data_IF_909599612232
#
_entry.id   IF_909599612232
#
_cell.length_a   1.000
_cell.length_b   1.000
_cell.length_c   1.000
_cell.angle_alpha   90.00
_cell.angle_beta   90.00
_cell.angle_gamma   90.00
#
_symmetry.space_group_name_H-M   'P 1'
#
loop_
_entity.id
_entity.type
_entity.pdbx_description
1 polymer ?
#
# COMPACT_ATOMS: atom_id res chain seq x y z
N UNK A 1 3.13 -5.57 25.10
CA UNK A 1 2.85 -5.95 23.25
C UNK A 1 3.74 -6.09 22.68
N UNK A 2 4.60 -6.99 22.11
CA UNK A 2 5.28 -7.14 21.25
C UNK A 2 4.96 -6.15 19.92
N UNK A 3 6.40 -5.65 19.41
CA UNK A 3 6.78 -4.96 18.23
C UNK A 3 5.52 -5.27 16.83
N UNK A 4 5.67 -6.54 16.69
CA UNK A 4 4.50 -7.62 16.20
C UNK A 4 3.32 -7.44 15.77
N UNK A 5 3.05 -7.50 17.11
CA UNK A 5 1.75 -7.23 18.09
C UNK A 5 0.92 -5.68 17.97
N UNK A 6 1.93 -5.31 18.24
CA UNK A 6 1.80 -3.55 17.90
C UNK A 6 1.33 -3.16 15.94
N UNK A 7 2.59 -3.22 15.58
CA UNK A 7 2.33 -3.39 13.67
C UNK A 7 1.01 -4.20 13.72
N UNK A 8 0.42 -5.14 13.76
CA UNK A 8 -0.56 -5.66 13.28
C UNK A 8 -1.65 -5.22 13.78
N UNK A 9 -1.97 -4.89 14.97
CA UNK A 9 -2.97 -4.10 15.67
C UNK A 9 -2.98 -2.89 14.95
N UNK A 10 -1.88 -2.17 14.72
CA UNK A 10 -2.10 -0.77 13.84
C UNK A 10 -2.65 -0.92 12.63
N UNK A 11 -2.21 -1.61 11.72
CA UNK A 11 -2.78 -2.26 10.31
C UNK A 11 -4.26 -2.50 10.43
N UNK A 12 -4.90 -3.36 11.00
CA UNK A 12 -5.86 -4.29 11.68
C UNK A 12 -7.34 -2.81 12.22
N UNK A 13 -6.58 -1.77 12.95
CA UNK A 13 -6.79 -0.25 13.15
C UNK A 13 -6.87 0.29 12.18
N UNK A 14 -6.51 0.46 11.22
CA UNK A 14 -6.33 1.43 10.11
C UNK A 14 -7.28 1.81 8.96
N UNK A 15 -8.03 0.76 8.91
CA UNK A 15 -9.62 0.57 8.34
C UNK A 15 -8.95 0.09 6.57
N UNK A 16 -7.60 -0.74 6.39
CA UNK A 16 -6.40 -0.49 5.20
C UNK A 16 -7.07 -1.89 4.40
N UNK A 17 -7.79 -2.98 5.24
CA UNK A 17 -8.97 -3.83 4.16
C UNK A 17 -9.69 -3.34 3.75
N UNK A 18 -10.75 -2.34 4.66
CA UNK A 18 -12.05 -2.06 4.25
C UNK A 18 -12.18 -1.39 3.03
N UNK A 19 -11.09 -0.34 2.82
CA UNK A 19 -11.06 0.71 1.99
C UNK A 19 -10.26 -0.16 0.65
N UNK A 20 -9.34 -1.13 0.66
CA UNK A 20 -9.03 -1.76 -0.22
C UNK A 20 -10.44 -2.80 -1.16
N UNK A 21 -11.15 -3.66 0.03
CA UNK A 21 -12.24 -4.56 -0.57
C UNK A 21 -13.05 -3.45 -1.26
N UNK A 22 -13.42 -1.98 -0.62
CA UNK A 22 -14.19 -1.39 -1.22
C UNK A 22 -13.69 -0.92 -3.25
N UNK A 23 -12.82 -0.29 -3.01
CA UNK A 23 -11.46 -0.44 -4.04
C UNK A 23 -12.19 -1.06 -5.14
N UNK A 24 -11.51 -2.45 -4.99
CA UNK A 24 -11.65 -3.80 -5.88
C UNK A 24 -13.25 -4.14 -6.50
N UNK A 25 -13.98 -3.66 -5.67
CA UNK A 25 -15.44 -3.75 -5.78
C UNK A 25 -15.52 -2.65 -7.05
N UNK A 26 -15.54 -1.51 -6.74
CA UNK A 26 -16.03 0.05 -7.66
C UNK A 26 -15.09 0.36 -8.72
N UNK A 27 -13.63 0.15 -8.72
CA UNK A 27 -12.59 1.09 -9.61
C UNK A 27 -12.95 -0.06 -10.83
N UNK A 28 -12.44 0.12 -11.96
CA UNK A 28 -11.88 -0.31 -13.07
C UNK A 28 -10.77 -1.08 -12.43
N UNK A 29 -11.12 -2.72 -13.64
CA UNK A 29 -10.10 -3.48 -13.16
C UNK A 29 -8.48 -3.12 -13.08
N UNK A 30 -7.80 -1.80 -14.06
CA UNK A 30 -6.76 -1.44 -14.56
C UNK A 30 -6.05 -0.51 -13.23
N UNK A 31 -6.85 0.12 -12.70
CA UNK A 31 -6.84 0.80 -11.30
C UNK A 31 -7.17 -0.25 -9.90
N UNK A 32 -7.89 -0.85 -10.13
CA UNK A 32 -7.46 -2.37 -9.16
C UNK A 32 -6.01 -2.59 -9.21
N UNK A 33 -5.58 -3.06 -10.12
CA UNK A 33 -4.49 -3.66 -10.03
C UNK A 33 -3.57 -3.16 -9.21
N UNK A 34 -3.48 -1.38 -9.62
CA UNK A 34 -2.37 -0.65 -9.57
C UNK A 34 -2.89 -0.48 -7.77
N UNK A 35 -3.68 -0.48 -6.94
CA UNK A 35 -4.41 -0.61 -5.76
C UNK A 35 -3.93 -1.61 -4.87
N UNK A 36 -3.94 -2.76 -6.05
CA UNK A 36 -3.68 -4.28 -5.14
C UNK A 36 -2.20 -4.25 -4.74
N UNK A 37 -1.22 -3.36 -5.90
CA UNK A 37 -0.01 -3.41 -5.51
C UNK A 37 0.80 -2.48 -4.20
N UNK A 38 -0.37 -1.30 -4.28
CA UNK A 38 -0.28 -0.56 -3.01
C UNK A 38 -0.30 -0.94 -1.67
N UNK A 39 -1.33 -2.42 -1.57
CA UNK A 39 -1.99 -2.74 -0.63
C UNK A 39 -0.57 -4.37 -0.21
N UNK A 40 -0.16 -4.60 -1.72
CA UNK A 40 0.99 -5.55 -1.58
C UNK A 40 2.09 -5.33 -1.06
N UNK A 41 2.61 -4.54 -1.53
CA UNK A 41 4.24 -3.39 -0.77
C UNK A 41 4.04 -2.78 0.92
N UNK A 42 2.60 -2.10 0.90
CA UNK A 42 2.15 -2.26 2.52
C UNK A 42 2.61 -3.01 3.49
N UNK A 43 1.79 -4.66 2.93
CA UNK A 43 1.74 -5.31 3.81
C UNK A 43 3.44 -6.20 3.98
N UNK A 44 4.26 -6.22 3.13
CA UNK A 44 5.64 -6.56 3.01
C UNK A 44 6.57 -5.67 4.07
N UNK A 45 6.35 -4.25 3.72
CA UNK A 45 6.76 -3.32 4.57
C UNK A 45 6.72 -3.54 5.76
N UNK A 46 4.91 -3.78 6.37
CA UNK A 46 4.59 -4.39 7.75
C UNK A 46 5.52 -5.43 8.37
N UNK A 47 5.56 -6.34 7.45
CA UNK A 47 5.87 -7.74 7.80
C UNK A 47 7.41 -7.60 8.82
N UNK A 48 8.46 -6.88 7.47
CA UNK A 48 9.32 -6.14 7.67
C UNK A 48 9.72 -5.80 8.89
N UNK A 49 8.99 -4.65 8.94
CA UNK A 49 8.59 -3.62 10.68
C UNK A 49 8.03 -5.10 11.56
N UNK A 50 7.27 -5.16 11.51
CA UNK A 50 7.02 -6.32 12.84
C UNK A 50 7.63 -7.12 13.22
N UNK A 51 8.95 -7.85 12.37
CA UNK A 51 10.08 -9.04 12.52
C UNK A 51 11.18 -8.04 13.34
N UNK A 52 11.54 -6.84 12.63
CA UNK A 52 12.75 -5.96 13.57
C UNK A 52 13.64 -6.37 13.27
N UNK A 53 13.98 -7.18 11.98
CA UNK A 53 15.46 -7.27 11.25
C UNK A 53 14.74 -7.12 9.74
N UNK A 54 15.21 -6.26 8.99
CA UNK A 54 16.60 -5.48 9.49
C UNK A 54 16.51 -4.16 10.04
N UNK A 55 17.55 -3.73 10.71
CA UNK A 55 17.41 -2.19 11.52
C UNK A 55 16.32 -1.29 10.22
N UNK A 56 15.98 -0.49 10.93
CA UNK A 56 15.11 1.07 10.06
C UNK A 56 15.92 1.87 9.52
N UNK A 57 17.28 1.65 9.43
CA UNK A 57 18.13 2.01 8.89
C UNK A 57 19.11 1.75 7.81
N UNK A 58 18.91 0.16 8.01
CA UNK A 58 19.94 -0.53 6.80
C UNK A 58 18.89 -0.23 5.15
N UNK A 59 20.05 -0.58 4.10
CA UNK A 59 19.53 -0.93 2.50
C UNK A 59 18.92 -1.00 2.68
N UNK A 60 17.88 -2.40 3.10
CA UNK A 60 17.12 -2.99 3.00
C UNK A 60 15.55 -2.95 3.24
N UNK A 61 15.66 -1.93 4.64
CA UNK A 61 14.09 -1.25 5.14
C UNK A 61 14.45 -0.12 3.76
N UNK A 62 15.26 0.19 3.89
CA UNK A 62 14.69 1.70 3.01
C UNK A 62 14.29 1.13 1.24
N UNK A 63 14.76 0.44 0.95
CA UNK A 63 14.28 -0.46 -0.22
C UNK A 63 12.54 -0.43 -0.19
N UNK A 64 12.29 -1.96 1.10
CA UNK A 64 11.22 -1.78 1.11
C UNK A 64 9.97 -1.11 0.77
N UNK A 65 10.35 0.52 2.06
CA UNK A 65 9.61 1.70 2.10
C UNK A 65 9.92 2.56 0.72
N UNK A 66 11.15 2.42 -0.15
CA UNK A 66 11.45 3.05 -1.91
C UNK A 66 9.80 1.89 -2.30
N UNK A 67 9.90 0.71 -2.54
CA UNK A 67 9.35 0.04 -3.62
C UNK A 67 7.59 0.63 -3.13
N UNK A 68 7.40 0.81 -1.76
CA UNK A 68 6.08 0.79 -1.46
C UNK A 68 5.85 2.51 -1.76
N UNK A 69 6.42 3.35 -1.54
CA UNK A 69 6.43 4.73 -2.05
C UNK A 69 6.19 4.57 -3.58
N UNK A 70 6.93 3.78 -4.38
CA UNK A 70 6.72 3.89 -5.60
C UNK A 70 5.30 3.26 -6.20
N UNK A 71 4.48 2.67 -5.74
CA UNK A 71 3.62 1.86 -5.61
C UNK A 71 2.14 3.10 -5.28
N UNK A 72 2.61 3.62 -4.62
CA UNK A 72 2.12 5.02 -4.29
C UNK A 72 1.69 6.06 -5.32
N UNK A 73 3.08 6.23 -5.81
CA UNK A 73 3.13 7.27 -6.65
C UNK A 73 2.50 6.63 -8.32
N UNK A 74 2.78 5.24 -8.43
CA UNK A 74 1.92 4.83 -9.76
C UNK A 74 0.06 4.89 -9.69
N UNK A 75 -0.19 4.77 -7.83
CA UNK A 75 -1.76 4.37 -7.98
C UNK A 75 -2.14 5.87 -8.09
N UNK A 76 -1.41 6.93 -7.58
CA UNK A 76 -1.66 8.70 -7.73
C UNK A 76 -1.94 8.97 -9.14
N UNK A 77 -0.70 8.48 -9.68
CA UNK A 77 -0.56 8.66 -11.16
C UNK A 77 -2.07 8.05 -12.22
N UNK A 78 -2.56 7.01 -11.96
CA UNK A 78 -3.48 5.92 -13.01
C UNK A 78 -4.44 6.93 -11.92
N UNK A 79 -4.85 6.77 -11.03
CA UNK A 79 -6.38 7.55 -10.46
C UNK A 79 -6.16 8.73 -11.19
N UNK A 80 -5.56 9.98 -11.01
CA UNK A 80 -5.49 11.37 -11.96
C UNK A 80 -5.92 10.77 -13.44
N UNK A 81 -4.94 10.12 -14.04
CA UNK A 81 -5.78 10.04 -15.72
C UNK A 81 -6.85 9.65 -15.69
N UNK A 82 -7.34 8.43 -14.98
CA UNK A 82 -8.73 8.02 -15.12
C UNK A 82 -9.29 9.21 -15.14
N UNK A 83 -9.32 9.82 -14.24
CA UNK A 83 -10.11 11.00 -13.91
C UNK A 83 -9.92 12.03 -14.78
N UNK A 84 -8.83 12.37 -15.36
CA UNK A 84 -8.43 13.06 -16.61
C UNK A 84 -9.40 12.58 -17.91
N UNK A 85 -9.51 11.42 -18.16
CA UNK A 85 -10.34 10.22 -19.34
C UNK A 85 -11.88 10.39 -19.24
N UNK A 86 -12.40 10.92 -17.77
CA UNK A 86 -13.92 10.80 -17.47
C UNK A 86 -13.93 12.11 -17.92
N UNK A 87 -13.25 13.38 -17.66
CA UNK A 87 -14.07 14.72 -18.40
C UNK A 87 -13.92 15.11 -19.21
N UNK A 88 -12.99 14.22 -20.48
CA UNK A 88 -13.14 14.52 -22.03
C UNK A 88 -14.51 14.37 -22.56
N UNK A 89 -15.05 15.21 -22.64
CA UNK A 89 -16.33 14.95 -23.62
C UNK A 89 -16.60 14.07 -24.60
#
# INVERSE_FOLDING_TARGET
MTPDGAVREAFRASGCDEIRESALICAPQDLSDVLEDVYSTLRELLEVLAAGDPPLDSPEFQEHRLRHGQAVWAARAAMRRDLDLDRRP
#
